data_IF_638125211601
#
_entry.id   IF_638125211601
#
_cell.length_a   1.000
_cell.length_b   1.000
_cell.length_c   1.000
_cell.angle_alpha   90.00
_cell.angle_beta   90.00
_cell.angle_gamma   90.00
#
_symmetry.space_group_name_H-M   'P 1'
#
loop_
_entity.id
_entity.type
_entity.pdbx_description
1 polymer ?
#
# COMPACT_ATOMS: atom_id res chain seq x y z
N UNK A 1 0.49 -18.85 -24.66
CA UNK A 1 -0.80 -19.56 -24.16
C UNK A 1 -1.50 -18.81 -22.78
N UNK A 2 -2.50 -17.94 -23.58
CA UNK A 2 -3.19 -16.52 -22.67
C UNK A 2 -4.26 -17.77 -21.68
N UNK A 3 -3.77 -17.65 -20.29
CA UNK A 3 -4.71 -17.71 -19.44
C UNK A 3 -5.84 -17.16 -18.97
N UNK A 4 -7.26 -17.25 -19.59
CA UNK A 4 -8.07 -16.38 -19.28
C UNK A 4 -8.26 -17.25 -17.90
N UNK A 5 -8.02 -16.87 -16.88
CA UNK A 5 -8.24 -16.81 -15.47
C UNK A 5 -9.10 -15.90 -14.95
N UNK A 6 -9.66 -15.75 -14.26
CA UNK A 6 -10.91 -14.65 -13.96
C UNK A 6 -9.86 -14.15 -12.95
N UNK A 7 -9.51 -12.29 -12.90
CA UNK A 7 -9.68 -11.61 -12.42
C UNK A 7 -9.88 -11.57 -11.18
N UNK A 8 -9.10 -11.10 -10.12
CA UNK A 8 -9.41 -11.60 -8.66
C UNK A 8 -8.31 -10.43 -7.79
N UNK A 9 -9.31 -9.53 -7.23
CA UNK A 9 -8.98 -8.56 -6.55
C UNK A 9 -8.38 -8.23 -5.29
N UNK A 10 -8.15 -9.86 -4.80
CA UNK A 10 -7.10 -10.59 -3.45
C UNK A 10 -5.80 -11.21 -3.63
N UNK A 11 -6.04 -11.66 -5.13
CA UNK A 11 -4.84 -12.33 -5.85
C UNK A 11 -3.49 -11.80 -6.06
N UNK A 12 -2.24 -11.68 -5.12
CA UNK A 12 -0.62 -11.26 -5.42
C UNK A 12 -0.71 -11.00 -6.59
N UNK A 13 -0.88 -12.30 -7.33
CA UNK A 13 -0.41 -12.09 -8.63
C UNK A 13 -1.25 -11.47 -9.94
N UNK A 14 -2.46 -10.89 -9.75
CA UNK A 14 -3.27 -10.02 -10.65
C UNK A 14 -2.69 -8.84 -9.97
N UNK A 15 -2.18 -7.88 -10.67
CA UNK A 15 -1.01 -6.41 -10.83
C UNK A 15 -2.41 -6.29 -12.06
N UNK A 16 -2.31 -4.32 -11.60
CA UNK A 16 -2.99 -3.40 -12.11
C UNK A 16 -2.36 -2.11 -12.06
N UNK A 17 -2.08 -1.79 -13.28
CA UNK A 17 -1.08 -0.45 -13.91
C UNK A 17 -1.52 0.89 -13.50
N UNK A 18 -1.28 1.55 -12.69
CA UNK A 18 -1.75 2.39 -12.54
C UNK A 18 -1.28 3.70 -13.68
N UNK A 19 -0.67 3.32 -14.94
CA UNK A 19 -0.54 4.76 -15.79
C UNK A 19 -1.73 4.73 -16.97
N UNK A 20 -1.95 2.70 -16.87
CA UNK A 20 -3.43 2.82 -17.63
C UNK A 20 -4.60 3.11 -17.02
N UNK A 21 -4.93 4.16 -17.88
CA UNK A 21 -6.48 5.70 -17.74
C UNK A 21 -7.04 4.49 -17.09
N UNK A 22 -7.68 3.42 -17.82
CA UNK A 22 -9.14 2.85 -16.91
C UNK A 22 -8.82 2.13 -15.61
N UNK A 23 -7.62 2.10 -15.22
CA UNK A 23 -6.95 1.60 -13.66
C UNK A 23 -7.08 2.33 -12.77
N UNK A 24 -6.72 3.87 -13.25
CA UNK A 24 -6.53 4.75 -12.48
C UNK A 24 -7.55 5.25 -11.39
N UNK A 25 -9.34 5.25 -11.69
CA UNK A 25 -10.17 5.22 -11.39
C UNK A 25 -10.74 4.13 -9.84
N UNK A 26 -9.73 3.31 -10.69
CA UNK A 26 -9.53 1.87 -9.28
C UNK A 26 -8.78 2.75 -7.99
N UNK A 27 -7.89 2.67 -8.06
CA UNK A 27 -6.82 3.29 -7.50
C UNK A 27 -7.31 4.60 -6.41
N UNK A 28 -7.74 5.53 -6.96
CA UNK A 28 -8.28 7.02 -6.37
C UNK A 28 -9.63 6.96 -5.65
N UNK A 29 -10.52 5.81 -6.24
CA UNK A 29 -11.51 5.25 -5.39
C UNK A 29 -10.80 4.94 -3.95
N UNK A 30 -10.49 3.55 -4.65
CA UNK A 30 -10.01 2.66 -2.84
C UNK A 30 -9.08 3.65 -1.75
N UNK A 31 -8.09 4.37 -1.95
CA UNK A 31 -7.51 5.58 -1.83
C UNK A 31 -8.69 6.63 -1.13
N UNK A 32 -9.54 7.25 -1.48
CA UNK A 32 -10.99 8.28 -1.06
C UNK A 32 -11.47 7.10 -0.14
N UNK A 33 -11.96 5.20 -0.82
CA UNK A 33 -13.00 4.48 0.64
C UNK A 33 -11.17 4.75 1.78
N UNK A 34 -10.29 4.24 1.80
CA UNK A 34 -9.42 4.09 2.62
C UNK A 34 -9.24 5.78 3.62
N UNK A 35 -9.12 6.79 2.96
CA UNK A 35 -9.16 7.94 3.76
C UNK A 35 -10.85 8.20 4.73
N UNK A 36 -11.84 8.34 3.73
CA UNK A 36 -13.30 8.11 4.50
C UNK A 36 -13.02 6.85 5.78
N UNK A 37 -12.43 5.79 5.85
CA UNK A 37 -12.59 4.91 6.87
C UNK A 37 -11.45 5.28 8.06
N UNK A 38 -10.68 6.09 7.84
CA UNK A 38 -10.04 7.07 8.22
C UNK A 38 -10.15 8.10 9.82
N UNK A 39 -11.48 8.49 8.11
CA UNK A 39 -11.61 9.87 9.59
C UNK A 39 -12.92 9.45 9.93
N UNK A 40 -12.99 7.74 9.82
CA UNK A 40 -14.34 7.41 10.73
C UNK A 40 -13.82 6.51 11.43
N UNK A 41 -12.29 6.21 12.10
CA UNK A 41 -11.59 5.96 12.91
C UNK A 41 -11.81 4.45 12.82
N UNK A 42 -12.14 4.23 11.59
CA UNK A 42 -12.55 2.67 10.83
C UNK A 42 -10.44 2.10 10.62
N UNK A 43 -9.50 2.47 11.62
CA UNK A 43 -7.74 1.99 11.26
C UNK A 43 -8.04 0.63 10.30
N UNK A 44 -8.39 0.02 11.06
CA UNK A 44 -7.83 -1.34 10.45
C UNK A 44 -8.53 -1.53 9.21
N UNK A 45 -9.63 -1.32 8.83
CA UNK A 45 -9.90 -1.28 7.36
C UNK A 45 -9.06 -0.03 6.54
N UNK A 46 -8.73 1.01 6.99
CA UNK A 46 -7.80 1.87 6.45
C UNK A 46 -6.53 1.11 6.06
N UNK A 47 -6.11 0.66 6.98
CA UNK A 47 -4.67 -0.30 6.46
C UNK A 47 -4.87 -0.81 6.00
N UNK A 48 -6.19 -2.34 5.73
CA UNK A 48 -6.52 -2.91 4.67
C UNK A 48 -6.71 -2.29 3.05
N UNK A 49 -6.99 -1.70 2.89
CA UNK A 49 -7.26 -0.64 1.84
C UNK A 49 -5.92 -0.23 1.56
N UNK A 50 -5.26 0.40 2.53
CA UNK A 50 -3.55 0.69 1.64
C UNK A 50 -3.01 -0.40 1.29
N UNK A 51 -2.69 -1.16 2.22
CA UNK A 51 -2.10 -2.69 1.73
C UNK A 51 -3.23 -3.72 0.37
N UNK A 52 -3.99 -3.08 0.39
CA UNK A 52 -4.53 -3.68 -1.00
C UNK A 52 -4.60 -2.77 -2.26
N UNK A 53 -4.21 -1.21 -1.92
CA UNK A 53 -3.79 -0.29 -3.23
C UNK A 53 -2.14 -0.55 -3.46
N UNK A 54 -1.26 -1.28 -2.46
CA UNK A 54 0.23 -1.46 -3.19
C UNK A 54 0.00 -2.98 -2.95
N UNK A 55 -0.37 -3.96 -2.86
CA UNK A 55 -0.66 -5.10 -3.49
C UNK A 55 -0.71 -5.01 -4.91
N UNK A 56 -1.62 -4.30 -5.37
CA UNK A 56 -1.96 -3.84 -7.02
C UNK A 56 -1.40 -2.92 -7.58
N UNK A 57 -0.22 -1.76 -7.36
CA UNK A 57 0.93 -1.93 -7.90
C UNK A 57 2.23 -1.76 -6.69
N UNK A 58 2.79 -2.53 -6.69
CA UNK A 58 4.11 -2.23 -5.57
C UNK A 58 4.73 -1.61 -5.84
N UNK A 59 5.28 -1.65 -7.45
CA UNK A 59 6.35 -0.76 -7.54
C UNK A 59 6.38 0.63 -8.09
N UNK A 60 4.94 0.91 -8.53
CA UNK A 60 4.35 1.94 -9.02
C UNK A 60 4.05 3.09 -7.82
N UNK A 61 3.34 2.92 -6.85
CA UNK A 61 2.82 3.64 -6.06
C UNK A 61 2.54 5.20 -6.12
N UNK A 62 1.71 5.45 -7.30
CA UNK A 62 1.46 6.34 -8.09
C UNK A 62 1.09 7.61 -6.73
N UNK A 63 -0.25 6.93 -6.17
CA UNK A 63 -0.74 7.45 -5.03
C UNK A 63 0.01 7.78 -3.66
N UNK A 64 1.18 7.55 -3.57
CA UNK A 64 2.77 7.65 -2.83
C UNK A 64 1.79 6.67 -1.31
N UNK A 65 1.26 5.67 -1.16
CA UNK A 65 0.56 5.14 -0.27
C UNK A 65 1.22 5.00 0.81
N UNK A 66 2.82 4.48 0.32
CA UNK A 66 3.77 4.08 1.13
C UNK A 66 4.14 5.14 2.02
N UNK A 67 4.01 6.11 2.08
CA UNK A 67 3.92 7.23 2.91
C UNK A 67 3.00 7.25 4.33
N UNK A 68 2.20 6.51 4.38
CA UNK A 68 0.78 6.39 5.36
C UNK A 68 0.91 5.33 5.80
N UNK A 69 1.58 4.06 5.68
CA UNK A 69 0.99 2.83 5.93
C UNK A 69 1.29 2.57 7.39
N UNK A 70 1.99 2.99 7.65
CA UNK A 70 2.81 3.46 9.12
C UNK A 70 1.98 3.69 10.00
N UNK A 71 0.69 5.11 9.96
CA UNK A 71 -0.04 5.99 10.74
C UNK A 71 -1.09 5.21 10.58
N UNK A 72 -1.26 4.65 9.80
CA UNK A 72 -2.25 3.75 9.57
C UNK A 72 -2.65 2.15 10.11
N UNK A 73 -1.13 1.57 10.31
CA UNK A 73 -1.21 0.72 11.42
C UNK A 73 -1.10 0.83 12.49
N UNK A 74 -0.24 1.61 12.79
CA UNK A 74 0.44 2.42 14.42
C UNK A 74 -1.69 2.55 15.05
N UNK A 75 -2.03 3.20 14.18
CA UNK A 75 -3.83 3.79 14.52
C UNK A 75 -4.46 2.38 14.42
N UNK A 76 -4.37 1.36 13.53
CA UNK A 76 -5.20 0.38 14.05
C UNK A 76 -4.29 -1.03 14.72
N UNK A 77 -3.31 -0.41 15.47
CA UNK A 77 -2.89 -1.35 16.92
C UNK A 77 -2.06 -2.48 16.58
N UNK A 78 -2.01 -2.16 15.17
CA UNK A 78 -1.13 -3.91 13.99
C UNK A 78 0.54 -3.33 14.84
N UNK A 79 0.84 -3.42 15.88
CA UNK A 79 2.66 -3.41 15.99
C UNK A 79 3.21 -4.14 15.87
N UNK A 80 2.66 -5.60 15.69
CA UNK A 80 3.59 -6.55 15.07
C UNK A 80 4.19 -5.97 13.71
N UNK A 81 2.67 -5.98 12.73
CA UNK A 81 3.21 -5.36 11.56
C UNK A 81 4.16 -4.14 10.75
N UNK A 82 4.34 -3.31 11.63
CA UNK A 82 4.86 -2.09 11.96
C UNK A 82 6.31 -2.58 12.33
N UNK A 83 6.93 -3.34 13.24
CA UNK A 83 7.59 -3.98 13.41
C UNK A 83 8.55 -4.98 12.36
N UNK A 84 7.86 -5.69 11.54
CA UNK A 84 8.10 -6.28 11.00
C UNK A 84 8.88 -5.33 9.50
N UNK A 85 7.54 -4.72 9.10
CA UNK A 85 7.83 -3.69 8.30
C UNK A 85 9.00 -2.83 8.39
N UNK A 86 9.32 -2.76 9.62
CA UNK A 86 10.72 -1.86 9.82
C UNK A 86 11.98 -2.21 10.66
N UNK A 87 11.95 -3.85 10.69
CA UNK A 87 13.16 -4.70 11.13
C UNK A 87 14.44 -4.30 10.54
N UNK A 88 14.58 -3.64 9.15
CA UNK A 88 15.54 -3.36 8.95
C UNK A 88 16.28 -1.86 8.82
N UNK A 89 15.24 -0.88 8.93
CA UNK A 89 14.89 0.65 9.10
C UNK A 89 15.53 0.95 10.71
N UNK A 90 17.19 1.83 10.61
CA UNK A 90 17.28 1.73 11.40
C UNK A 90 17.52 3.79 11.36
N UNK A 91 17.37 4.41 12.70
CA UNK A 91 17.27 5.79 12.57
C UNK A 91 18.78 6.24 12.50
N UNK A 92 19.55 5.91 12.66
CA UNK A 92 21.06 5.95 11.81
C UNK A 92 20.87 6.46 10.24
N UNK A 93 20.43 5.53 9.74
CA UNK A 93 20.12 5.57 8.37
C UNK A 93 19.27 6.51 7.55
N UNK A 94 18.34 6.56 8.74
CA UNK A 94 17.11 7.48 7.93
C UNK A 94 17.38 8.81 8.56
N UNK A 95 18.27 9.21 9.00
CA UNK A 95 19.04 10.56 9.31
C UNK A 95 20.07 10.86 8.56
N UNK A 96 20.62 10.00 8.03
CA UNK A 96 22.03 10.30 7.00
C UNK A 96 20.71 9.97 5.45
N UNK A 97 20.27 9.46 5.22
CA UNK A 97 19.18 9.84 3.57
C UNK A 97 18.71 10.99 3.72
N UNK A 98 17.76 11.44 5.07
CA UNK A 98 17.52 12.74 5.39
C UNK A 98 17.56 13.62 6.38
N UNK A 99 18.53 14.13 6.14
CA UNK A 99 19.07 15.09 7.60
C UNK A 99 18.87 15.97 8.18
N UNK A 100 17.14 16.89 7.16
CA UNK A 100 16.91 18.27 7.94
C UNK A 100 15.19 17.58 8.01
N UNK A 101 14.62 16.35 7.53
CA UNK A 101 13.25 16.10 8.15
C UNK A 101 13.65 15.93 9.86
N UNK A 102 14.20 16.07 10.43
CA UNK A 102 13.41 15.96 11.92
C UNK A 102 13.59 17.19 12.25
N UNK A 103 14.77 18.43 11.84
CA UNK A 103 13.93 19.71 12.23
C UNK A 103 12.92 20.19 12.36
N UNK A 104 11.96 19.93 10.76
CA UNK A 104 10.66 19.72 10.43
C UNK A 104 9.63 19.38 11.33
N UNK A 105 10.05 18.09 11.53
CA UNK A 105 9.07 17.24 12.59
C UNK A 105 9.03 18.16 13.76
N UNK A 106 10.18 18.46 14.21
CA UNK A 106 10.39 18.83 15.75
C UNK A 106 9.91 20.50 15.61
N UNK A 107 9.90 21.35 14.77
CA UNK A 107 9.24 22.67 14.30
C UNK A 107 7.76 22.42 14.73
N UNK A 108 7.00 21.54 13.49
CA UNK A 108 5.78 21.19 13.40
C UNK A 108 5.14 20.89 15.39
N UNK A 109 5.92 20.18 15.89
CA UNK A 109 5.68 19.78 16.99
C UNK A 109 5.68 20.76 18.44
N UNK A 110 6.65 21.87 17.83
CA UNK A 110 6.89 22.92 19.15
C UNK A 110 7.64 22.62 19.86
N UNK A 111 8.75 21.80 19.39
CA UNK A 111 10.27 21.22 20.35
C UNK A 111 11.53 21.69 19.83
N UNK A 112 12.07 22.40 20.62
CA UNK A 112 13.45 22.49 19.79
C UNK A 112 14.84 21.56 19.77
N UNK A 113 15.05 21.53 18.86
CA UNK A 113 15.96 20.69 18.49
C UNK A 113 17.07 20.17 19.41
N UNK A 114 18.20 19.47 19.42
CA UNK A 114 19.15 19.22 20.23
C UNK A 114 20.54 19.91 19.23
N UNK A 115 21.47 21.10 20.63
CA UNK A 115 22.58 21.16 20.05
C UNK A 115 23.42 21.13 18.89
N UNK A 116 23.38 19.81 19.12
CA UNK A 116 24.43 18.89 17.82
C UNK A 116 24.00 18.84 16.32
N UNK A 117 21.95 19.09 16.55
CA UNK A 117 21.31 19.60 15.46
C UNK A 117 21.76 20.75 14.81
N UNK A 118 21.11 21.64 16.30
CA UNK A 118 21.47 23.31 15.95
C UNK A 118 22.31 23.86 15.14
N UNK A 119 23.48 23.36 15.82
CA UNK A 119 24.69 23.87 15.51
C UNK A 119 25.24 22.96 13.96
N UNK A 120 24.70 21.74 13.22
CA UNK A 120 24.99 21.43 12.73
C UNK A 120 24.85 22.05 11.04
N UNK A 121 25.61 22.66 9.80
CA UNK A 121 25.45 22.95 9.03
C UNK A 121 24.04 22.84 7.72
N UNK A 122 24.33 21.28 8.16
CA UNK A 122 23.75 20.36 6.93
C UNK A 122 22.23 19.77 7.64
N UNK A 123 22.24 20.29 8.37
CA UNK A 123 20.81 19.41 9.13
C UNK A 123 19.46 20.17 9.68
N UNK A 124 20.06 21.54 10.22
CA UNK A 124 19.23 23.05 11.36
C UNK A 124 18.55 22.82 10.02
N UNK A 125 17.64 24.06 10.60
CA UNK A 125 15.99 24.59 9.57
C UNK A 125 16.92 25.76 8.29
N UNK A 126 17.86 26.16 8.51
CA UNK A 126 18.40 26.78 7.28
C UNK A 126 19.36 26.16 6.03
N UNK A 127 19.31 24.69 6.56
CA UNK A 127 20.02 23.99 5.92
C UNK A 127 18.41 23.34 4.56
N UNK A 128 17.78 23.06 5.85
CA UNK A 128 16.52 22.47 5.20
C UNK A 128 15.83 24.18 4.03
N UNK A 129 15.63 25.12 4.53
CA UNK A 129 16.04 25.89 3.47
C UNK A 129 16.04 25.96 2.29
N UNK A 130 17.53 25.99 1.90
CA UNK A 130 18.09 25.44 0.63
C UNK A 130 18.02 24.20 -0.07
N UNK A 131 16.87 23.36 0.35
CA UNK A 131 16.46 22.11 -0.18
C UNK A 131 15.82 22.65 -0.85
N UNK A 132 15.51 21.01 -2.25
CA UNK A 132 14.81 21.55 -3.66
C UNK A 132 13.42 21.55 -2.84
N UNK A 133 12.28 22.06 -4.47
CA UNK A 133 10.74 22.02 -3.74
C UNK A 133 10.43 20.69 -3.43
N UNK A 134 10.74 19.64 -4.27
CA UNK A 134 10.04 18.17 -4.56
C UNK A 134 10.26 17.56 -3.04
N UNK A 135 11.91 18.18 -2.61
CA UNK A 135 12.16 17.37 -1.21
C UNK A 135 11.72 17.99 0.19
N UNK A 136 11.20 19.70 0.01
CA UNK A 136 10.38 20.06 0.97
C UNK A 136 8.96 19.57 0.71
N UNK A 137 8.64 19.14 -0.35
CA UNK A 137 6.61 18.81 -0.44
C UNK A 137 6.89 17.41 0.28
N UNK A 138 7.89 16.34 -0.20
CA UNK A 138 8.14 15.29 0.41
C UNK A 138 7.95 15.16 2.18
N UNK A 139 8.59 16.01 2.47
CA UNK A 139 9.26 16.76 4.12
C UNK A 139 7.70 16.53 4.69
N UNK A 140 6.85 17.55 4.38
CA UNK A 140 5.67 18.24 4.44
C UNK A 140 4.65 17.23 4.46
N UNK A 141 4.49 16.36 3.60
CA UNK A 141 4.11 15.01 3.63
C UNK A 141 4.18 14.52 4.81
N UNK A 142 5.41 13.49 4.77
CA UNK A 142 5.74 12.83 5.85
C UNK A 142 5.65 13.32 7.18
N UNK A 143 5.89 14.68 7.68
CA UNK A 143 5.67 15.26 9.01
C UNK A 143 4.15 15.58 9.00
N UNK A 144 3.33 15.90 7.91
CA UNK A 144 1.48 16.02 8.02
C UNK A 144 0.91 14.65 8.67
N UNK A 145 1.65 13.67 8.40
CA UNK A 145 0.56 12.27 8.66
C UNK A 145 1.84 11.64 9.71
N UNK A 146 3.05 11.84 10.32
CA UNK A 146 3.24 11.36 11.23
C UNK A 146 3.65 11.89 12.60
N UNK A 147 3.30 13.48 12.85
CA UNK A 147 3.93 14.68 13.58
C UNK A 147 2.93 13.77 14.74
N UNK A 148 1.76 13.37 15.04
CA UNK A 148 1.13 12.99 16.11
C UNK A 148 1.73 11.90 17.01
N UNK A 149 2.49 11.32 15.66
CA UNK A 149 2.56 9.67 16.62
C UNK A 149 4.67 10.05 17.29
N UNK A 150 5.20 11.04 17.06
CA UNK A 150 6.05 11.88 17.86
C UNK A 150 6.17 12.32 18.93
N UNK A 151 4.80 13.02 19.52
CA UNK A 151 4.34 13.33 20.60
C UNK A 151 4.42 13.21 21.62
N UNK A 152 4.63 11.55 21.82
CA UNK A 152 5.04 10.75 23.10
C UNK A 152 5.93 11.11 23.63
N UNK A 153 6.49 11.85 24.99
CA UNK A 153 7.32 12.04 25.76
C UNK A 153 8.49 11.35 26.08
N UNK A 154 8.08 9.90 26.14
CA UNK A 154 9.18 8.28 25.80
C UNK A 154 9.38 8.70 24.92
N UNK A 155 8.83 8.48 23.58
CA UNK A 155 9.49 8.45 22.17
C UNK A 155 10.51 10.03 21.70
N UNK A 156 10.23 10.88 21.97
CA UNK A 156 10.94 12.04 22.32
C UNK A 156 12.00 11.85 23.01
N UNK A 157 12.36 11.57 24.37
CA UNK A 157 13.44 11.53 25.37
C UNK A 157 14.07 10.46 24.64
N UNK A 158 13.58 9.40 24.05
CA UNK A 158 14.57 7.92 23.17
C UNK A 158 15.30 9.24 21.97
N UNK A 159 14.21 9.28 21.18
CA UNK A 159 15.00 10.54 20.22
C UNK A 159 16.03 11.39 20.53
N UNK A 160 15.91 12.43 21.29
CA UNK A 160 17.02 12.96 21.89
C UNK A 160 18.26 12.07 22.01
N UNK A 161 18.28 11.09 23.39
CA UNK A 161 19.39 10.56 23.63
C UNK A 161 19.87 9.82 22.09
N UNK A 162 19.61 9.26 21.28
CA UNK A 162 19.65 8.25 19.97
C UNK A 162 20.60 9.35 19.64
N UNK A 163 19.54 10.78 18.91
CA UNK A 163 19.98 11.76 18.21
C UNK A 163 21.53 12.84 18.84
N UNK A 164 21.83 12.33 19.89
CA UNK A 164 22.96 12.84 20.50
C UNK A 164 24.15 11.76 20.05
N UNK A 165 24.14 10.62 19.89
CA UNK A 165 24.49 9.51 20.22
C UNK A 165 25.25 9.69 18.63
N UNK A 166 24.09 9.61 17.57
CA UNK A 166 24.31 9.82 15.91
C UNK A 166 25.01 10.69 15.24
N UNK A 167 24.26 11.76 15.50
CA UNK A 167 24.87 13.02 14.77
C UNK A 167 26.51 13.51 14.95
N UNK A 168 26.69 13.38 16.00
CA UNK A 168 28.37 13.53 15.79
C UNK A 168 29.12 12.60 14.94
N UNK A 169 28.69 11.30 14.35
CA UNK A 169 29.22 10.31 13.63
C UNK A 169 29.42 10.84 12.07
N UNK A 170 28.18 12.04 11.78
CA UNK A 170 27.97 12.46 10.17
C UNK A 170 29.00 13.46 9.90
N UNK A 171 29.88 14.24 10.85
CA UNK A 171 30.79 14.98 10.97
C UNK A 171 31.99 14.37 10.83
N UNK A 172 32.52 13.30 11.46
CA UNK A 172 33.25 12.61 11.66
C UNK A 172 33.58 11.26 10.63
N UNK A 173 33.27 10.29 11.12
CA UNK A 173 33.51 9.05 10.49
C UNK A 173 32.47 8.45 9.23
N UNK A 174 31.43 8.98 9.45
CA UNK A 174 30.07 9.15 8.36
C UNK A 174 29.91 10.08 7.01
N UNK A 175 31.27 10.98 6.87
CA UNK A 175 31.11 12.41 6.46
C UNK A 175 31.02 11.98 4.82
N UNK A 176 32.01 11.39 4.48
CA UNK A 176 31.84 11.49 3.14
C UNK A 176 30.49 10.45 2.70
N UNK A 177 30.17 9.56 3.42
CA UNK A 177 28.50 8.90 2.41
C UNK A 177 27.57 9.96 3.03
N UNK A 178 27.60 10.93 4.41
CA UNK A 178 26.77 11.66 4.45
C UNK A 178 26.24 13.00 3.14
N UNK A 179 27.83 13.26 2.63
CA UNK A 179 27.82 14.51 1.63
C UNK A 179 27.41 13.57 0.52
N UNK A 180 27.56 12.44 0.56
CA UNK A 180 27.35 11.24 -1.05
C UNK A 180 25.60 11.45 -0.84
N UNK A 181 25.17 11.34 -0.20
CA UNK A 181 23.32 10.80 0.45
C UNK A 181 22.65 12.53 0.12
N UNK A 182 24.07 13.60 0.36
CA UNK A 182 23.18 15.03 0.65
C UNK A 182 22.86 14.94 -1.28
N UNK A 183 24.13 14.78 -2.07
CA UNK A 183 24.19 15.03 -3.21
C UNK A 183 23.30 14.36 -3.95
N UNK A 184 22.95 13.24 -4.35
CA UNK A 184 22.13 11.97 -4.13
C UNK A 184 20.48 12.63 -3.95
N UNK A 185 19.57 13.16 -2.94
CA UNK A 185 18.76 13.69 -2.62
C UNK A 185 18.81 14.71 -3.28
N UNK A 186 19.47 16.04 -3.93
CA UNK A 186 18.79 17.01 -4.31
C UNK A 186 19.01 16.55 -5.57
N UNK A 187 19.98 15.71 -6.21
CA UNK A 187 19.85 14.85 -7.41
C UNK A 187 17.73 14.48 -8.16
N UNK A 188 17.18 13.53 -7.22
CA UNK A 188 16.37 12.91 -7.18
C UNK A 188 15.54 13.58 -7.12
N UNK A 189 15.25 14.89 -6.55
CA UNK A 189 14.21 15.75 -6.14
C UNK A 189 14.62 17.47 -6.69
N UNK A 190 14.83 17.23 -7.72
CA UNK A 190 15.25 18.42 -8.31
C UNK A 190 13.90 19.63 -8.58
N UNK A 191 12.64 18.39 -8.87
CA UNK A 191 11.12 19.01 -9.46
C UNK A 191 10.57 18.17 -8.15
N UNK A 192 9.38 18.51 -8.33
CA UNK A 192 8.31 17.87 -7.74
C UNK A 192 7.79 16.69 -8.41
N UNK A 193 7.79 15.38 -8.07
CA UNK A 193 7.50 14.08 -8.92
C UNK A 193 6.29 14.19 -8.41
N UNK A 194 5.47 13.59 -9.77
CA UNK A 194 3.81 13.55 -10.00
C UNK A 194 2.90 12.82 -8.55
N UNK A 195 3.49 11.58 -8.92
CA UNK A 195 3.15 11.02 -7.39
C UNK A 195 2.93 12.02 -6.01
N UNK A 196 4.05 12.79 -5.66
CA UNK A 196 4.16 13.02 -4.22
C UNK A 196 3.18 14.57 -4.73
N UNK A 197 3.66 14.78 -5.49
CA UNK A 197 2.22 16.19 -5.87
C UNK A 197 0.72 15.58 -6.25
N UNK A 198 0.57 14.55 -6.92
CA UNK A 198 -0.96 14.11 -6.22
C UNK A 198 -1.13 13.95 -4.77
N UNK A 199 0.02 13.45 -4.10
CA UNK A 199 -0.51 12.61 -2.52
C UNK A 199 -1.07 13.96 -2.16
N UNK A 200 0.14 15.25 -2.20
CA UNK A 200 -0.61 16.39 -1.06
C UNK A 200 -1.18 17.21 -1.78
N UNK A 201 -1.76 16.50 -2.83
CA UNK A 201 -3.17 17.71 -3.28
C UNK A 201 -4.43 16.44 -2.44
N UNK A 202 -4.53 15.44 -2.95
CA UNK A 202 -5.14 14.58 -2.15
C UNK A 202 -5.71 14.49 -0.39
N UNK A 203 -4.16 14.75 0.10
CA UNK A 203 -4.26 15.23 1.35
C UNK A 203 -4.50 16.64 1.91
N UNK A 204 -4.71 17.16 0.71
CA UNK A 204 -4.86 19.20 0.81
C UNK A 204 -3.82 19.71 1.67
N UNK A 205 -2.61 19.54 1.44
CA UNK A 205 -1.26 20.13 1.77
C UNK A 205 -0.83 21.22 1.10
N UNK A 206 -1.35 20.57 -0.30
CA UNK A 206 -1.31 21.96 -1.38
C UNK A 206 -2.81 21.88 -2.12
N UNK A 207 -2.79 23.18 -2.07
CA UNK A 207 -4.18 23.57 -3.29
C UNK A 207 -3.82 23.38 -4.91
N UNK A 208 -2.45 23.84 -5.08
CA UNK A 208 -2.52 24.11 -6.65
C UNK A 208 -1.93 22.39 -7.44
N UNK A 209 -3.22 21.50 -8.01
CA UNK A 209 -3.24 20.48 -8.73
C UNK A 209 -4.47 19.72 -9.32
N UNK A 210 -5.43 20.49 -9.00
CA UNK A 210 -6.77 19.38 -9.10
C UNK A 210 -6.44 18.67 -10.68
N UNK A 211 -5.99 19.48 -11.80
CA UNK A 211 -5.50 18.31 -12.93
C UNK A 211 -4.64 17.30 -12.75
N UNK A 212 -4.16 17.18 -11.71
CA UNK A 212 -2.91 16.18 -12.15
C UNK A 212 -3.93 15.33 -11.01
N UNK A 213 -4.97 15.49 -10.24
CA UNK A 213 -6.15 14.04 -9.90
C UNK A 213 -6.88 13.53 -10.74
N UNK A 214 -7.12 14.41 -11.76
CA UNK A 214 -8.23 13.95 -12.50
C UNK A 214 -7.56 13.84 -14.12
N UNK A 215 -6.45 13.69 -14.41
CA UNK A 215 -5.41 13.81 -15.33
C UNK A 215 -6.20 12.99 -16.75
N UNK A 216 -6.89 13.89 -17.62
CA UNK A 216 -7.90 13.43 -18.27
C UNK A 216 -7.21 13.94 -19.87
N UNK A 217 -5.76 13.11 -19.89
CA UNK A 217 -4.95 13.05 -21.01
C UNK A 217 -5.47 11.83 -21.67
N UNK A 218 -5.78 12.23 -23.14
CA UNK A 218 -6.67 11.39 -24.10
C UNK A 218 -5.48 9.89 -24.55
N UNK A 219 -5.84 9.15 -24.36
CA UNK A 219 -4.51 8.18 -24.48
C UNK A 219 -3.82 8.56 -25.71
N UNK A 220 -2.54 8.19 -25.39
CA UNK A 220 -1.59 8.80 -26.47
C UNK A 220 -2.03 8.30 -27.90
N UNK A 221 -2.10 9.03 -29.16
CA UNK A 221 -2.44 8.90 -30.25
C UNK A 221 -2.34 7.33 -31.23
N UNK A 222 -1.05 6.74 -30.41
CA UNK A 222 -0.60 5.11 -30.85
C UNK A 222 -1.81 4.36 -30.52
N UNK A 223 -2.65 4.48 -29.13
CA UNK A 223 -3.65 3.53 -28.96
C UNK A 223 -5.30 4.40 -29.39
N UNK A 224 -5.76 3.52 -30.08
CA UNK A 224 -6.86 4.09 -30.98
C UNK A 224 -8.05 3.25 -29.87
N UNK A 225 -9.23 3.65 -29.94
CA UNK A 225 -9.90 2.92 -29.44
C UNK A 225 -10.54 1.57 -29.60
N UNK A 226 -9.58 1.23 -30.72
CA UNK A 226 -10.15 -0.25 -31.41
C UNK A 226 -9.04 -1.02 -30.48
N UNK A 227 -8.22 -0.52 -29.98
CA UNK A 227 -7.35 -1.35 -29.42
C UNK A 227 -8.25 -1.83 -27.68
N UNK A 228 -8.68 -1.23 -27.40
CA UNK A 228 -9.82 -1.86 -25.93
C UNK A 228 -10.96 -2.16 -26.84
N UNK A 229 -11.10 -3.54 -27.48
CA UNK A 229 -11.52 -4.57 -27.63
C UNK A 229 -13.15 -3.86 -26.23
N UNK A 230 -14.31 -3.69 -26.16
CA UNK A 230 -15.02 -4.03 -25.21
C UNK A 230 -15.63 -5.13 -24.89
N UNK A 231 -14.85 -5.67 -23.98
CA UNK A 231 -15.20 -7.24 -23.79
C UNK A 231 -17.43 -7.56 -23.65
N UNK A 232 -17.89 -7.75 -24.86
CA UNK A 232 -18.67 -7.75 -24.90
C UNK A 232 -19.50 -8.41 -23.85
N UNK A 233 -19.83 -8.79 -22.64
CA UNK A 233 -20.15 -9.53 -22.06
C UNK A 233 -21.34 -10.13 -22.59
N UNK A 234 -21.59 -10.96 -22.88
CA UNK A 234 -23.06 -11.65 -23.25
C UNK A 234 -24.20 -11.05 -22.34
N UNK A 235 -25.09 -10.57 -22.64
CA UNK A 235 -26.15 -10.07 -22.36
C UNK A 235 -26.34 -11.36 -21.46
N UNK A 236 -26.63 -11.84 -20.10
CA UNK A 236 -27.35 -12.79 -19.40
C UNK A 236 -28.63 -11.88 -19.61
N UNK A 237 -29.47 -12.92 -19.91
CA UNK A 237 -30.84 -12.54 -19.91
C UNK A 237 -31.66 -11.72 -18.78
N UNK A 238 -31.60 -10.44 -18.34
CA UNK A 238 -31.79 -9.55 -17.42
C UNK A 238 -33.33 -10.14 -17.47
N UNK A 239 -33.83 -11.42 -16.38
CA UNK A 239 -34.98 -11.25 -16.38
C UNK A 239 -35.57 -10.15 -15.02
N UNK A 240 -35.71 -8.84 -15.38
CA UNK A 240 -36.42 -7.95 -14.47
C UNK A 240 -37.60 -8.09 -13.99
N UNK A 241 -37.72 -9.04 -12.91
CA UNK A 241 -39.04 -8.35 -12.10
C UNK A 241 -38.91 -7.59 -11.11
N UNK A 242 -40.24 -6.50 -12.02
CA UNK A 242 -40.30 -5.06 -11.63
C UNK A 242 -40.22 -4.97 -10.37
N UNK A 243 -40.49 -6.04 -9.14
CA UNK A 243 -40.46 -5.56 -7.80
C UNK A 243 -39.38 -4.75 -6.89
N UNK A 244 -40.05 -3.68 -6.55
CA UNK A 244 -39.12 -3.01 -5.62
C UNK A 244 -38.26 -3.44 -4.70
N UNK A 245 -38.31 -4.60 -4.44
CA UNK A 245 -37.42 -5.87 -3.30
C UNK A 245 -36.60 -6.41 -4.24
N UNK A 246 -36.95 -6.84 -5.23
CA UNK A 246 -36.15 -7.90 -6.08
C UNK A 246 -34.79 -7.10 -6.47
N UNK A 247 -35.26 -5.60 -6.91
CA UNK A 247 -34.17 -4.81 -7.75
C UNK A 247 -33.20 -4.71 -6.71
N UNK A 248 -33.73 -4.61 -5.14
CA UNK A 248 -33.05 -4.19 -4.17
C UNK A 248 -31.95 -5.35 -3.70
N UNK A 249 -32.75 -6.68 -3.59
CA UNK A 249 -31.69 -7.79 -3.58
C UNK A 249 -31.16 -7.98 -4.74
N UNK A 250 -31.04 -7.66 -5.92
CA UNK A 250 -30.74 -8.01 -7.00
C UNK A 250 -28.84 -6.62 -7.16
N UNK A 251 -29.33 -6.06 -6.47
CA UNK A 251 -28.70 -4.35 -5.99
C UNK A 251 -27.01 -5.11 -5.01
N UNK A 252 -28.15 -5.95 -4.10
CA UNK A 252 -26.73 -6.44 -3.22
C UNK A 252 -26.18 -7.82 -2.89
N UNK A 253 -26.97 -8.43 -4.40
CA UNK A 253 -26.38 -9.71 -4.77
C UNK A 253 -26.62 -10.27 -6.29
N UNK A 254 -25.12 -9.86 -6.45
CA UNK A 254 -25.42 -10.10 -8.25
C UNK A 254 -25.22 -11.38 -8.63
N UNK A 255 -26.57 -12.08 -8.98
CA UNK A 255 -26.84 -13.19 -9.38
C UNK A 255 -28.40 -13.63 -8.90
N UNK A 256 -28.49 -12.73 -7.83
CA UNK A 256 -30.19 -13.23 -7.27
C UNK A 256 -30.92 -13.19 -8.70
N UNK A 257 -31.54 -14.27 -9.06
CA UNK A 257 -32.58 -14.92 -10.27
C UNK A 257 -34.00 -15.16 -10.02
N UNK A 258 -34.27 -15.07 -8.40
CA UNK A 258 -35.35 -15.19 -7.57
C UNK A 258 -36.17 -16.86 -8.01
N UNK A 259 -35.01 -17.76 -8.44
CA UNK A 259 -36.07 -18.80 -8.85
C UNK A 259 -35.58 -20.07 -7.89
N UNK A 260 -34.91 -19.55 -7.43
CA UNK A 260 -34.13 -21.01 -6.50
C UNK A 260 -34.61 -19.86 -4.71
N UNK A 261 -34.88 -20.70 -3.50
CA UNK A 261 -35.01 -19.72 -2.22
C UNK A 261 -33.41 -19.30 -1.75
N UNK A 262 -33.92 -18.32 -1.46
CA UNK A 262 -32.73 -17.36 -0.62
C UNK A 262 -31.77 -17.87 0.07
N UNK A 263 -32.10 -19.14 0.81
CA UNK A 263 -31.04 -20.09 1.91
C UNK A 263 -30.22 -20.97 1.18
N UNK A 264 -30.57 -21.20 -0.48
CA UNK A 264 -29.87 -22.06 -1.08
C UNK A 264 -29.00 -21.76 -1.55
N UNK A 265 -29.39 -20.20 -2.57
CA UNK A 265 -28.44 -19.42 -2.97
C UNK A 265 -27.31 -19.16 -1.62
N UNK A 266 -27.50 -18.35 -0.12
CA UNK A 266 -26.27 -18.25 0.36
C UNK A 266 -25.92 -19.15 0.84
N UNK A 267 -26.41 -20.65 0.72
CA UNK A 267 -25.76 -21.80 1.02
C UNK A 267 -24.98 -22.11 0.01
N UNK A 268 -25.14 -21.71 -1.53
CA UNK A 268 -24.12 -21.91 -2.17
C UNK A 268 -22.94 -20.81 -2.07
N UNK A 269 -23.14 -19.41 -2.20
CA UNK A 269 -22.15 -18.57 -1.61
C UNK A 269 -20.99 -19.14 -0.84
N UNK A 270 -21.47 -19.14 0.67
CA UNK A 270 -21.08 -20.28 1.78
C UNK A 270 -20.18 -20.89 1.63
N UNK A 271 -21.04 -22.08 0.78
CA UNK A 271 -19.87 -22.97 -0.23
C UNK A 271 -18.60 -22.85 -0.67
N UNK A 272 -18.93 -22.22 -1.83
CA UNK A 272 -17.65 -21.47 -2.32
C UNK A 272 -16.88 -20.86 -1.50
N UNK A 273 -17.44 -19.92 -0.78
CA UNK A 273 -16.73 -19.37 0.35
C UNK A 273 -16.01 -20.20 0.84
N UNK A 274 -16.28 -20.84 1.58
CA UNK A 274 -15.83 -22.22 2.18
C UNK A 274 -14.49 -22.70 1.56
N UNK A 275 -14.77 -23.21 0.22
CA UNK A 275 -13.85 -24.26 -0.13
C UNK A 275 -12.66 -23.01 -1.01
N UNK A 276 -13.07 -21.26 -0.97
CA UNK A 276 -12.23 -20.86 -1.15
C UNK A 276 -11.09 -20.69 0.18
N UNK A 277 -11.57 -21.15 1.15
CA UNK A 277 -10.92 -20.62 2.64
C UNK A 277 -10.04 -21.94 2.57
N UNK A 278 -10.55 -22.99 2.06
CA UNK A 278 -9.89 -24.73 2.54
C UNK A 278 -8.87 -24.43 1.14
N UNK A 279 -9.02 -23.68 0.54
CA UNK A 279 -7.82 -23.70 -1.07
C UNK A 279 -6.82 -22.62 0.22
N UNK A 280 -7.02 -22.15 0.73
CA UNK A 280 -6.44 -21.20 1.27
C UNK A 280 -5.03 -21.68 2.40
N UNK A 281 -5.97 -22.72 3.02
CA UNK A 281 -5.07 -23.81 3.65
C UNK A 281 -4.46 -24.68 3.39
N UNK A 282 -4.60 -25.50 2.33
CA UNK A 282 -3.83 -26.07 1.64
C UNK A 282 -2.47 -26.12 1.51
N UNK A 283 -2.09 -24.68 1.23
CA UNK A 283 -0.76 -24.28 0.74
C UNK A 283 0.38 -24.18 1.75
N UNK A 284 0.32 -24.69 3.44
CA UNK A 284 1.41 -24.48 4.38
C UNK A 284 2.10 -25.46 4.43
N UNK A 285 3.16 -25.93 3.59
CA UNK A 285 4.36 -27.48 4.23
C UNK A 285 3.85 -28.67 3.95
N UNK A 286 5.07 -29.54 2.68
CA UNK A 286 5.38 -30.62 3.08
C UNK A 286 6.12 -30.77 2.14
N UNK A 287 8.03 -30.30 2.41
CA UNK A 287 9.04 -30.75 1.74
C UNK A 287 9.68 -31.84 2.52
N UNK A 288 9.80 -32.93 1.97
CA UNK A 288 11.13 -33.85 2.54
C UNK A 288 10.43 -34.80 3.78
N UNK A 289 10.50 -36.03 2.92
CA UNK A 289 11.64 -37.11 3.32
C UNK A 289 11.41 -38.46 2.52
N UNK A 290 12.23 -38.66 1.92
CA UNK A 290 12.08 -39.93 1.13
C UNK A 290 12.88 -40.81 2.23
N UNK A 291 12.51 -42.26 2.71
CA UNK A 291 13.39 -43.12 3.17
C UNK A 291 12.87 -44.54 2.79
N UNK A 292 13.16 -45.28 2.16
CA UNK A 292 12.81 -46.73 2.27
C UNK A 292 12.68 -47.68 3.49
N UNK A 293 11.81 -48.66 3.33
CA UNK A 293 12.19 -50.18 3.29
C UNK A 293 10.86 -50.68 3.60
N UNK A 294 11.32 -52.02 2.89
CA UNK A 294 10.80 -53.10 2.77
C UNK A 294 9.72 -53.95 3.36
N UNK A 295 8.87 -55.04 3.09
CA UNK A 295 8.43 -55.93 3.79
C UNK A 295 7.08 -56.45 3.47
N UNK A 296 6.19 -56.91 3.11
CA UNK A 296 5.17 -58.29 2.96
C UNK A 296 3.97 -57.90 3.51
N UNK A 297 2.91 -58.28 2.63
CA UNK A 297 1.86 -59.66 2.88
C UNK A 297 1.36 -60.42 2.03
N UNK A 298 1.60 -60.92 1.30
CA UNK A 298 0.79 -61.96 0.61
C UNK A 298 -0.63 -62.45 1.07
N UNK A 299 -1.40 -62.23 -0.01
CA UNK A 299 -2.06 -64.04 -0.29
C UNK A 299 -3.49 -63.59 -0.99
N UNK A 300 -3.61 -64.76 -1.93
CA UNK A 300 -4.82 -64.73 -2.86
C UNK A 300 -6.37 -64.25 -2.96
N UNK A 301 -6.57 -64.72 -3.91
CA UNK A 301 -7.11 -66.18 -5.26
C UNK A 301 -7.83 -65.09 -6.59
N UNK A 302 -8.35 -65.11 -7.65
CA UNK A 302 -7.74 -66.15 -8.28
C UNK A 302 -8.33 -66.16 -9.44
N UNK A 303 -7.95 -67.05 -10.76
CA UNK A 303 -8.59 -67.35 -11.71
C UNK A 303 -9.77 -66.35 -12.88
N UNK A 304 -9.59 -66.40 -13.58
CA UNK A 304 -8.93 -67.62 -14.91
C UNK A 304 -10.09 -66.69 -16.32
N UNK A 305 -9.29 -66.86 -17.39
CA UNK A 305 -9.22 -67.02 -19.06
C UNK A 305 -10.80 -66.75 -19.89
N UNK A 306 -10.20 -65.29 -20.42
CA UNK A 306 -10.09 -65.99 -21.92
C UNK A 306 -10.24 -65.01 -22.90
#
# INVERSE_FOLDING_TARGET
MSTNAPFFIFDPNHRLDYHQRENRAFFLLLHRLMRNAGDRRCFYTALQLCKLILLKDPDGDELATLLEIDTWALKAKEYEYVVELFENFKLEKALLNFPTVLTQLLDKIGIQPDKNIDNNNDMNGIAHSRTTPGFKMLTDIYVHHSYELWKEPEVLSWLEAETANIVPKFSKELKQEFQEKKENLSSRYLGIPFNIMRHAVIYEITTGGDRIITDPVPPPAEKCLEDYPMIMVPEEPQHIDEGLVAGFLNSLLPGYDGRESLSDQISGIVARFGDAINAFRGTGGQDGEQGGNSAEDAQHQGERDN
#
